data_IF_484666024465
#
_entry.id   IF_484666024465
#
_cell.length_a   1.000
_cell.length_b   1.000
_cell.length_c   1.000
_cell.angle_alpha   90.00
_cell.angle_beta   90.00
_cell.angle_gamma   90.00
#
_symmetry.space_group_name_H-M   'P 1'
#
loop_
_entity.id
_entity.type
_entity.pdbx_description
1 polymer ?
#
# COMPACT_ATOMS: atom_id res chain seq x y z
N UNK A 1 15.26 20.13 52.87
CA UNK A 1 16.04 20.23 51.61
C UNK A 1 15.31 20.83 50.24
N UNK A 2 15.47 21.32 49.31
CA UNK A 2 15.01 21.24 47.83
C UNK A 2 15.24 19.91 47.16
N UNK A 3 14.24 19.09 46.74
CA UNK A 3 14.69 17.58 45.76
C UNK A 3 15.02 18.53 44.02
N UNK A 4 16.08 18.79 43.94
CA UNK A 4 16.69 18.64 42.70
C UNK A 4 16.27 17.71 41.57
N UNK A 5 15.02 18.18 40.85
CA UNK A 5 14.62 17.18 39.81
C UNK A 5 15.59 17.19 38.84
N UNK A 6 16.65 16.32 38.58
CA UNK A 6 17.66 16.21 37.35
C UNK A 6 16.41 15.46 36.20
N UNK A 7 16.09 16.25 35.36
CA UNK A 7 15.52 15.65 34.28
C UNK A 7 16.63 14.83 33.63
N UNK A 8 16.20 13.69 33.84
CA UNK A 8 17.36 12.56 32.95
C UNK A 8 17.58 13.74 31.40
N UNK A 9 18.80 13.69 31.05
CA UNK A 9 19.22 14.09 29.79
C UNK A 9 19.03 13.52 28.87
N UNK A 10 17.36 13.64 28.18
CA UNK A 10 17.15 12.81 26.79
C UNK A 10 18.06 11.98 25.67
N UNK A 11 18.08 11.06 26.09
CA UNK A 11 19.38 10.06 24.90
C UNK A 11 19.31 10.73 23.60
N UNK A 12 20.56 10.84 23.33
CA UNK A 12 20.55 11.51 21.93
C UNK A 12 22.24 11.08 21.53
N UNK A 13 21.93 10.56 20.26
CA UNK A 13 23.49 10.13 19.42
C UNK A 13 23.54 11.54 18.17
N UNK A 14 24.29 12.07 17.84
CA UNK A 14 25.01 13.06 16.84
C UNK A 14 25.44 12.23 15.54
N UNK A 15 25.23 11.96 14.85
CA UNK A 15 25.42 12.03 13.54
C UNK A 15 25.99 13.01 12.14
N UNK A 16 27.27 12.48 11.86
CA UNK A 16 27.24 13.49 10.91
C UNK A 16 27.47 13.03 9.48
N UNK A 17 25.92 13.45 8.79
CA UNK A 17 25.77 12.99 7.39
C UNK A 17 25.88 14.21 6.25
N UNK A 18 26.46 13.89 4.96
CA UNK A 18 26.42 15.03 4.24
C UNK A 18 26.63 16.54 4.77
N UNK A 19 28.27 16.47 5.69
CA UNK A 19 28.06 17.95 6.08
C UNK A 19 27.60 18.38 6.82
N UNK A 20 26.19 17.52 7.63
CA UNK A 20 25.22 18.27 8.60
C UNK A 20 25.20 16.99 9.82
N UNK A 21 25.11 18.19 11.12
CA UNK A 21 24.72 17.26 12.20
C UNK A 21 23.58 16.63 12.31
N UNK A 22 22.99 15.64 12.27
CA UNK A 22 21.26 14.85 12.79
C UNK A 22 21.29 14.61 14.17
N UNK A 23 21.26 15.15 15.27
CA UNK A 23 20.23 14.76 16.43
C UNK A 23 19.56 13.51 16.25
N UNK A 24 20.13 12.10 16.57
CA UNK A 24 18.98 11.10 16.90
C UNK A 24 18.53 11.13 18.23
N UNK A 25 17.56 11.15 18.22
CA UNK A 25 16.45 11.17 19.67
C UNK A 25 16.28 9.60 20.08
N UNK A 26 16.36 8.92 21.47
CA UNK A 26 15.80 7.68 22.12
C UNK A 26 16.47 7.10 20.98
N UNK A 27 17.83 6.64 20.32
CA UNK A 27 18.83 5.97 19.68
C UNK A 27 18.24 4.46 19.63
N UNK A 28 18.41 3.88 20.87
CA UNK A 28 18.08 2.67 21.64
C UNK A 28 16.08 2.06 21.84
N UNK A 29 15.86 3.05 21.25
CA UNK A 29 14.22 2.56 21.25
C UNK A 29 13.87 1.65 19.99
N UNK A 30 13.74 0.31 20.49
CA UNK A 30 13.15 -1.02 19.92
C UNK A 30 11.87 -0.14 19.10
N UNK A 31 11.80 -0.43 17.56
CA UNK A 31 11.01 -0.66 16.76
C UNK A 31 10.15 -2.05 16.24
N UNK A 32 11.33 -3.00 16.28
CA UNK A 32 11.19 -4.42 16.10
C UNK A 32 11.25 -5.27 17.30
N UNK A 33 10.33 -5.35 18.31
CA UNK A 33 10.40 -6.21 19.35
C UNK A 33 10.75 -7.76 19.25
N UNK A 34 10.45 -8.58 18.31
CA UNK A 34 10.89 -10.03 18.04
C UNK A 34 12.52 -9.69 17.25
N UNK A 35 12.76 -8.97 16.38
CA UNK A 35 13.92 -8.83 15.84
C UNK A 35 14.86 -7.86 16.71
N UNK A 36 14.52 -7.63 17.40
CA UNK A 36 15.40 -6.43 18.46
C UNK A 36 15.75 -5.44 18.15
N UNK A 37 15.42 -4.90 16.87
CA UNK A 37 16.04 -3.38 15.89
C UNK A 37 15.56 -2.31 16.60
N UNK A 38 16.42 -1.50 16.67
CA UNK A 38 16.26 -0.39 17.08
C UNK A 38 15.78 0.70 15.94
N UNK A 39 16.02 2.14 16.98
CA UNK A 39 15.33 3.36 15.74
C UNK A 39 17.15 3.29 15.50
N UNK A 40 18.01 3.43 15.80
CA UNK A 40 19.28 3.60 15.20
C UNK A 40 19.99 2.73 14.48
N UNK A 41 19.35 1.42 14.35
CA UNK A 41 19.15 0.30 13.06
C UNK A 41 18.78 0.81 12.07
N UNK A 42 17.79 1.00 12.33
CA UNK A 42 16.42 1.90 11.23
C UNK A 42 17.55 3.02 10.61
N UNK A 43 17.96 4.06 11.19
CA UNK A 43 18.83 5.10 10.31
C UNK A 43 20.22 4.84 9.85
N UNK A 44 21.05 3.29 10.59
CA UNK A 44 22.07 2.75 9.84
C UNK A 44 21.65 2.34 8.63
N UNK A 45 20.61 1.31 9.06
CA UNK A 45 20.55 1.02 7.62
C UNK A 45 19.81 1.76 6.42
N UNK A 46 19.15 2.89 6.19
CA UNK A 46 18.70 4.00 5.78
C UNK A 46 20.28 4.50 4.91
N UNK A 47 21.14 5.09 5.46
CA UNK A 47 22.42 5.53 5.38
C UNK A 47 23.10 4.52 4.53
N UNK A 48 23.06 3.02 5.10
CA UNK A 48 23.71 2.01 4.29
C UNK A 48 23.29 1.62 2.66
N UNK A 49 21.79 2.10 2.59
CA UNK A 49 21.07 1.65 1.10
C UNK A 49 20.92 3.04 0.54
N UNK A 50 21.61 3.82 1.00
CA UNK A 50 20.87 5.66 0.58
C UNK A 50 20.37 5.77 -0.83
N UNK A 51 22.10 5.63 -1.64
CA UNK A 51 21.56 5.61 -2.96
C UNK A 51 20.74 4.58 -3.98
N UNK A 52 20.32 3.78 -3.42
CA UNK A 52 19.47 2.86 -4.13
C UNK A 52 17.87 3.47 -2.92
N UNK A 53 17.64 3.92 -1.79
CA UNK A 53 16.81 4.07 -1.39
C UNK A 53 16.32 5.93 -1.95
N UNK A 54 17.09 6.83 -2.08
CA UNK A 54 16.74 7.42 -2.87
C UNK A 54 16.88 8.00 -4.77
N UNK A 55 17.24 6.56 -4.95
CA UNK A 55 16.30 5.86 -6.82
C UNK A 55 15.18 6.24 -7.14
N UNK A 56 14.85 5.71 -5.69
CA UNK A 56 12.83 4.99 -5.89
C UNK A 56 12.20 6.47 -5.03
N UNK A 57 12.88 6.84 -4.01
CA UNK A 57 12.06 7.97 -3.54
C UNK A 57 12.74 9.51 -3.58
N UNK A 58 13.91 9.64 -3.64
CA UNK A 58 14.23 11.20 -3.82
C UNK A 58 13.76 11.54 -4.98
N UNK A 59 13.87 13.16 -4.91
CA UNK A 59 13.33 13.84 -5.73
C UNK A 59 11.70 13.66 -5.85
N UNK A 60 10.93 12.91 -5.15
CA UNK A 60 9.85 12.96 -4.88
C UNK A 60 8.62 13.52 -3.50
N UNK A 61 7.47 13.85 -3.96
CA UNK A 61 6.88 14.10 -2.88
C UNK A 61 6.27 12.75 -1.75
N UNK A 62 7.00 12.62 -0.61
CA UNK A 62 6.41 11.17 0.20
C UNK A 62 5.68 11.38 1.42
N UNK A 63 4.80 10.50 1.29
CA UNK A 63 4.08 10.49 2.06
C UNK A 63 4.72 9.70 3.91
N UNK A 64 5.03 9.85 5.03
CA UNK A 64 5.98 9.23 5.83
C UNK A 64 4.82 8.38 7.01
N UNK A 65 5.28 7.27 6.88
CA UNK A 65 4.31 6.27 7.46
C UNK A 65 5.16 5.91 9.07
N UNK A 66 4.68 6.96 9.79
CA UNK A 66 5.35 6.22 11.04
C UNK A 66 4.93 5.49 12.06
N UNK A 67 6.16 5.41 13.26
CA UNK A 67 5.68 4.04 14.34
C UNK A 67 6.77 4.38 15.18
N UNK A 68 6.13 5.70 15.48
CA UNK A 68 7.07 6.04 16.99
C UNK A 68 6.92 5.25 18.14
N UNK A 69 6.25 4.63 18.54
CA UNK A 69 6.08 3.49 19.71
C UNK A 69 6.84 1.95 18.57
N UNK A 70 6.88 1.75 17.74
CA UNK A 70 7.10 0.71 16.96
C UNK A 70 6.06 0.16 16.17
N UNK A 71 6.71 -1.25 15.63
CA UNK A 71 5.38 -1.95 14.61
C UNK A 71 4.39 -2.97 15.82
N UNK A 72 4.54 -2.96 17.42
CA UNK A 72 3.31 -3.44 17.72
C UNK A 72 2.32 -2.61 18.14
N UNK A 73 2.63 -1.09 17.72
CA UNK A 73 1.63 0.33 18.24
C UNK A 73 1.04 0.81 17.23
N UNK A 74 0.06 1.10 17.28
CA UNK A 74 -0.49 2.76 16.57
C UNK A 74 0.53 3.05 15.38
N UNK A 75 0.57 3.23 14.08
CA UNK A 75 1.05 3.64 13.43
C UNK A 75 -0.15 4.70 12.97
N UNK A 76 0.92 5.92 11.82
CA UNK A 76 0.06 6.69 11.01
C UNK A 76 0.68 7.27 10.11
N UNK A 77 0.21 7.63 8.96
CA UNK A 77 -0.16 8.29 7.77
C UNK A 77 0.03 9.57 7.54
N UNK A 78 1.44 10.77 7.80
CA UNK A 78 1.86 11.87 7.70
C UNK A 78 2.24 12.34 6.19
N UNK A 79 1.26 13.04 5.38
CA UNK A 79 1.07 13.66 4.59
C UNK A 79 1.72 14.72 4.68
N UNK A 80 1.41 15.78 5.62
CA UNK A 80 1.89 16.93 5.45
C UNK A 80 2.91 17.03 6.34
N UNK A 81 4.01 17.46 5.89
CA UNK A 81 5.59 17.92 6.58
C UNK A 81 5.33 18.42 7.77
N UNK A 82 6.38 17.59 8.74
CA UNK A 82 6.27 18.46 10.20
C UNK A 82 6.08 19.77 10.34
N UNK A 83 5.32 20.49 11.29
CA UNK A 83 5.72 21.79 11.31
C UNK A 83 7.31 22.44 11.87
N UNK A 84 7.59 21.88 12.60
CA UNK A 84 9.37 21.38 13.30
C UNK A 84 9.87 20.69 12.37
N UNK A 85 10.43 21.40 11.49
CA UNK A 85 11.28 20.18 10.73
C UNK A 85 12.95 21.64 10.14
N UNK A 86 14.22 21.07 10.41
CA UNK A 86 15.03 21.25 9.89
C UNK A 86 14.73 22.24 8.20
N UNK A 87 15.49 23.39 8.68
CA UNK A 87 15.07 24.75 7.17
C UNK A 87 15.69 23.52 6.06
N UNK A 88 16.57 22.91 6.12
CA UNK A 88 17.30 22.13 4.84
C UNK A 88 16.07 20.82 4.25
N UNK A 89 15.13 20.76 5.08
CA UNK A 89 14.40 19.33 4.26
C UNK A 89 13.48 20.32 3.51
N UNK A 90 13.18 19.80 2.03
CA UNK A 90 12.96 20.61 1.01
C UNK A 90 11.63 19.81 1.06
N UNK A 91 10.32 20.44 0.84
CA UNK A 91 8.89 20.70 0.42
C UNK A 91 8.50 20.86 -0.68
N UNK A 92 7.59 19.84 -1.03
CA UNK A 92 6.95 20.62 -1.78
C UNK A 92 4.76 20.74 -1.65
N UNK A 93 4.47 21.38 -2.19
CA UNK A 93 3.06 21.71 -2.09
C UNK A 93 2.40 20.50 -3.25
N UNK A 94 1.45 19.23 -2.76
CA UNK A 94 0.88 18.65 -3.51
C UNK A 94 -0.72 18.83 -3.39
N UNK A 95 -1.50 19.14 -4.83
CA UNK A 95 -2.85 18.59 -4.39
C UNK A 95 -3.60 17.73 -4.98
N UNK A 96 -4.38 17.01 -3.71
CA UNK A 96 -4.99 15.61 -4.02
C UNK A 96 -6.17 15.79 -4.57
N UNK A 97 -7.02 14.94 -4.97
CA UNK A 97 -8.09 14.47 -5.83
C UNK A 97 -9.32 15.02 -4.99
N UNK A 98 -9.68 15.15 -3.90
CA UNK A 98 -10.42 16.18 -2.40
C UNK A 98 -10.32 17.14 -2.72
N UNK A 99 -9.53 18.08 -3.60
CA UNK A 99 -9.04 19.71 -3.88
C UNK A 99 -8.47 19.91 -2.68
N UNK A 100 -7.80 19.15 -1.60
CA UNK A 100 -7.37 19.73 -0.58
C UNK A 100 -5.48 19.58 -0.92
N UNK A 101 -4.58 19.90 -0.31
CA UNK A 101 -3.10 20.43 -0.44
C UNK A 101 -3.05 20.03 1.16
N UNK A 102 -1.24 19.85 1.16
CA UNK A 102 -0.15 19.63 1.65
C UNK A 102 1.04 19.57 1.28
N UNK A 103 1.92 20.46 1.88
CA UNK A 103 3.13 20.49 2.12
C UNK A 103 3.40 18.68 2.25
N UNK A 104 4.39 18.13 1.47
CA UNK A 104 4.60 17.16 1.78
C UNK A 104 6.60 16.88 1.53
N UNK A 105 7.04 16.04 1.88
CA UNK A 105 8.65 16.01 2.57
C UNK A 105 9.11 15.28 0.89
N UNK A 106 10.31 15.91 0.52
CA UNK A 106 11.03 15.60 -0.53
C UNK A 106 12.36 14.84 -0.23
N UNK A 107 12.64 14.03 -0.44
CA UNK A 107 13.91 13.41 0.44
C UNK A 107 14.84 13.63 -0.97
N UNK A 108 16.58 14.31 -0.79
CA UNK A 108 17.22 14.61 -1.83
C UNK A 108 17.98 13.68 -1.27
N UNK A 109 18.80 13.41 -0.19
CA UNK A 109 19.87 13.27 0.36
C UNK A 109 20.12 12.09 1.29
N UNK A 110 21.17 11.50 1.90
CA UNK A 110 21.29 10.39 3.10
C UNK A 110 20.51 11.49 4.24
N UNK A 111 21.08 12.50 4.51
CA UNK A 111 20.72 13.27 5.67
C UNK A 111 19.08 13.20 5.71
N UNK A 112 18.81 13.68 4.69
CA UNK A 112 16.95 13.71 4.60
C UNK A 112 16.58 12.35 5.14
N UNK A 113 17.05 10.91 4.28
CA UNK A 113 16.50 9.66 4.96
C UNK A 113 17.10 9.16 6.25
N UNK A 114 18.20 9.83 6.86
CA UNK A 114 18.00 9.85 8.54
C UNK A 114 17.66 10.74 9.37
N UNK A 115 17.09 11.79 8.83
CA UNK A 115 15.86 12.26 9.49
C UNK A 115 14.50 12.20 9.84
N UNK A 116 14.09 11.80 8.72
CA UNK A 116 13.14 10.58 7.77
C UNK A 116 13.28 9.15 9.37
N UNK A 117 14.00 8.46 9.01
CA UNK A 117 14.42 7.65 9.97
C UNK A 117 13.61 7.55 11.70
N UNK A 118 14.79 8.92 12.01
CA UNK A 118 14.69 9.65 13.12
C UNK A 118 13.00 10.04 14.04
N UNK A 119 12.13 9.85 12.98
CA UNK A 119 10.76 10.77 13.30
C UNK A 119 10.07 8.69 13.26
N UNK A 120 10.91 7.70 13.52
CA UNK A 120 10.29 6.32 12.98
C UNK A 120 10.06 6.31 11.73
N UNK A 121 9.98 6.78 10.65
CA UNK A 121 9.20 6.48 9.36
C UNK A 121 9.73 5.57 9.07
N UNK A 122 9.23 4.14 8.65
CA UNK A 122 9.93 2.90 8.43
C UNK A 122 10.02 2.93 7.19
N UNK A 123 8.94 3.58 6.58
CA UNK A 123 8.76 3.29 4.89
C UNK A 123 8.32 4.42 4.44
N UNK A 124 9.14 4.62 3.05
CA UNK A 124 8.76 5.45 2.33
C UNK A 124 7.83 5.33 1.16
N UNK A 125 7.18 6.40 1.38
CA UNK A 125 5.45 6.32 0.29
C UNK A 125 6.00 7.45 -0.69
N UNK A 126 6.71 7.26 -1.67
CA UNK A 126 6.98 8.77 -2.70
C UNK A 126 5.24 8.69 -3.49
N UNK A 127 4.92 9.40 -4.36
CA UNK A 127 3.62 9.54 -5.58
C UNK A 127 4.62 9.67 -6.41
N UNK A 128 4.14 8.93 -7.99
CA UNK A 128 4.97 8.62 -8.77
C UNK A 128 5.41 10.06 -9.84
N UNK A 129 5.66 10.54 -8.99
CA UNK A 129 5.38 11.91 -9.91
C UNK A 129 7.13 12.65 -8.90
N UNK A 130 8.01 13.44 -10.12
CA UNK A 130 8.81 14.31 -9.43
C UNK A 130 8.13 15.91 -8.57
N UNK A 131 9.02 16.13 -7.96
CA UNK A 131 8.99 17.58 -7.47
C UNK A 131 8.82 19.09 -8.45
N UNK A 132 9.21 18.45 -9.41
CA UNK A 132 9.18 19.67 -10.88
C UNK A 132 7.80 19.50 -11.57
N UNK A 133 7.25 18.42 -11.45
CA UNK A 133 6.35 18.03 -12.13
C UNK A 133 5.15 16.97 -11.51
N UNK A 134 3.92 17.82 -10.77
CA UNK A 134 3.28 17.08 -9.80
C UNK A 134 2.17 16.67 -10.74
N UNK A 135 1.74 16.56 -11.61
CA UNK A 135 0.73 16.23 -12.84
C UNK A 135 0.95 15.15 -13.70
N UNK A 136 2.07 15.21 -14.13
CA UNK A 136 2.63 14.20 -15.07
C UNK A 136 3.30 13.07 -14.10
N UNK A 137 3.30 11.55 -14.21
CA UNK A 137 4.18 10.60 -13.63
C UNK A 137 4.82 10.23 -14.58
N UNK A 138 6.29 9.82 -13.99
CA UNK A 138 7.27 9.44 -14.42
C UNK A 138 7.31 7.57 -13.94
N UNK A 139 6.26 7.60 -13.30
CA UNK A 139 5.76 5.48 -13.00
C UNK A 139 5.09 5.07 -13.47
N UNK A 140 5.00 3.79 -14.15
CA UNK A 140 3.58 3.38 -14.23
C UNK A 140 4.54 2.32 -13.42
N UNK A 141 3.28 1.60 -12.48
CA UNK A 141 3.73 0.78 -11.22
C UNK A 141 2.61 -0.07 -11.45
N UNK A 142 3.33 -1.58 -11.28
CA UNK A 142 2.24 -2.38 -10.84
C UNK A 142 2.69 -3.21 -10.05
N UNK A 143 1.40 -2.96 -9.34
CA UNK A 143 1.34 -4.21 -7.91
C UNK A 143 0.43 -5.51 -7.85
N UNK A 144 0.92 -6.09 -7.40
CA UNK A 144 0.96 -7.80 -7.71
C UNK A 144 0.16 -8.78 -6.01
N UNK A 145 -0.81 -8.05 -5.98
CA UNK A 145 -1.33 -8.48 -4.07
C UNK A 145 -2.28 -9.67 -4.30
N UNK A 146 -1.65 -10.98 -3.94
CA UNK A 146 -2.20 -12.25 -3.99
C UNK A 146 -3.26 -11.99 -2.91
N UNK A 147 -4.45 -12.59 -3.31
CA UNK A 147 -5.70 -12.71 -2.54
C UNK A 147 -5.02 -13.91 -1.62
N UNK A 148 -5.83 -14.28 -0.51
CA UNK A 148 -5.23 -15.07 1.13
C UNK A 148 -5.31 -16.42 0.61
N UNK A 149 -3.96 -17.12 0.71
CA UNK A 149 -3.93 -18.70 0.69
C UNK A 149 -3.59 -18.81 -0.67
N UNK A 150 -2.58 -17.59 -1.94
CA UNK A 150 -1.79 -17.99 -2.47
C UNK A 150 -0.70 -18.07 -2.28
N UNK A 151 0.09 -18.88 -3.01
CA UNK A 151 1.61 -19.66 -2.66
C UNK A 151 2.64 -18.65 -3.59
N UNK A 152 3.81 -18.41 -2.59
CA UNK A 152 4.78 -17.07 -3.30
C UNK A 152 5.10 -17.19 -4.41
N UNK A 153 5.43 -19.20 -4.87
CA UNK A 153 5.76 -19.27 -6.33
C UNK A 153 4.31 -18.98 -7.84
N UNK A 154 3.20 -18.85 -7.23
CA UNK A 154 1.85 -18.36 -8.00
C UNK A 154 2.37 -16.54 -8.24
N UNK A 155 3.10 -16.01 -7.31
CA UNK A 155 3.38 -14.45 -7.57
C UNK A 155 4.36 -14.44 -8.37
N UNK A 156 5.45 -15.10 -8.06
CA UNK A 156 6.68 -15.26 -9.44
C UNK A 156 6.09 -15.73 -10.53
N UNK A 157 5.08 -16.93 -11.08
CA UNK A 157 4.64 -17.14 -12.10
C UNK A 157 3.98 -15.71 -12.74
N UNK A 158 3.54 -15.01 -11.98
CA UNK A 158 2.40 -14.09 -12.65
C UNK A 158 3.04 -13.22 -12.79
N UNK A 159 4.32 -12.45 -12.21
CA UNK A 159 5.41 -11.45 -12.42
C UNK A 159 6.34 -12.04 -13.63
N UNK A 160 6.71 -13.26 -14.20
CA UNK A 160 7.13 -13.96 -15.59
C UNK A 160 6.18 -13.32 -16.43
N UNK A 161 4.95 -13.46 -16.03
CA UNK A 161 3.81 -13.00 -17.39
C UNK A 161 3.61 -11.19 -17.48
N UNK A 162 4.06 -10.74 -16.62
CA UNK A 162 4.34 -8.87 -16.56
C UNK A 162 5.23 -8.67 -17.43
N UNK A 163 6.70 -9.32 -16.83
CA UNK A 163 7.62 -9.72 -17.72
C UNK A 163 7.61 -9.10 -19.38
N UNK A 164 7.06 -10.81 -19.72
CA UNK A 164 6.38 -10.94 -20.84
C UNK A 164 5.81 -9.80 -21.62
N UNK A 165 4.80 -9.32 -20.94
CA UNK A 165 3.53 -8.38 -21.64
C UNK A 165 4.50 -6.73 -21.45
N UNK A 166 5.22 -6.59 -20.72
CA UNK A 166 5.93 -5.34 -20.64
C UNK A 166 7.44 -5.01 -21.66
N UNK A 167 7.34 -6.57 -21.99
CA UNK A 167 8.64 -6.88 -23.50
C UNK A 167 7.83 -6.47 -24.89
N UNK A 168 6.43 -6.96 -24.75
CA UNK A 168 5.63 -6.95 -25.69
C UNK A 168 5.07 -5.68 -26.10
N UNK A 169 5.16 -4.68 -25.21
CA UNK A 169 4.72 -3.33 -25.60
C UNK A 169 5.51 -2.28 -25.04
N UNK A 170 7.32 -2.87 -25.02
CA UNK A 170 8.15 -2.26 -25.43
C UNK A 170 8.82 -1.15 -24.57
N UNK A 171 8.60 -1.49 -22.78
CA UNK A 171 8.43 -1.16 -21.71
C UNK A 171 9.44 -2.32 -20.83
N UNK A 172 10.40 -1.03 -20.12
CA UNK A 172 11.07 -2.31 -19.35
C UNK A 172 11.03 -2.23 -17.44
N UNK A 173 10.60 -3.17 -17.24
CA UNK A 173 9.64 -3.18 -16.00
C UNK A 173 11.25 -3.71 -15.11
N UNK A 174 11.11 -2.99 -13.72
CA UNK A 174 12.40 -3.34 -12.58
C UNK A 174 11.64 -3.77 -11.53
N UNK A 175 11.67 -5.19 -11.53
CA UNK A 175 10.89 -6.12 -10.04
C UNK A 175 11.60 -5.62 -9.07
N UNK A 176 10.73 -5.81 -7.76
CA UNK A 176 10.77 -5.53 -6.34
C UNK A 176 9.46 -6.46 -5.70
N UNK A 177 10.24 -6.96 -4.21
CA UNK A 177 9.18 -7.90 -3.44
C UNK A 177 8.62 -6.59 -3.17
N UNK A 178 7.22 -6.29 -2.27
CA UNK A 178 6.90 -5.61 -1.69
C UNK A 178 6.89 -5.30 0.02
N UNK A 179 8.19 -6.52 0.55
CA UNK A 179 8.46 -6.30 1.99
C UNK A 179 6.74 -7.19 2.67
N UNK A 180 5.55 -7.60 1.92
CA UNK A 180 4.70 -8.05 2.57
C UNK A 180 4.54 -9.16 1.88
N UNK A 181 3.63 -9.37 1.27
CA UNK A 181 2.81 -10.27 0.62
C UNK A 181 2.97 -10.08 -0.91
N UNK A 182 3.10 -9.55 -1.31
CA UNK A 182 3.29 -9.10 -2.93
C UNK A 182 4.57 -8.96 -3.33
N UNK A 183 4.72 -8.46 -4.62
CA UNK A 183 5.82 -8.11 -5.41
C UNK A 183 5.35 -7.04 -6.51
N UNK A 184 6.31 -5.80 -6.59
CA UNK A 184 5.86 -4.70 -7.61
C UNK A 184 6.57 -4.58 -8.72
N UNK A 185 6.58 -3.89 -10.03
CA UNK A 185 7.03 -3.77 -10.95
C UNK A 185 7.01 -2.10 -11.26
N UNK A 186 8.09 -1.13 -11.37
CA UNK A 186 8.28 -0.33 -11.93
C UNK A 186 8.33 -0.12 -12.93
N UNK A 187 7.95 0.33 -13.75
CA UNK A 187 8.26 1.08 -15.02
C UNK A 187 8.79 2.37 -15.56
N UNK A 188 9.66 2.97 -15.38
CA UNK A 188 10.32 4.13 -15.86
C UNK A 188 9.54 5.08 -17.51
N UNK A 189 8.49 5.96 -17.34
CA UNK A 189 8.23 5.96 -18.54
C UNK A 189 8.14 7.21 -18.64
N UNK A 190 8.01 7.69 -20.05
CA UNK A 190 8.33 9.55 -20.46
C UNK A 190 7.24 9.99 -19.40
N UNK A 191 7.32 11.74 -18.75
CA UNK A 191 6.66 12.25 -18.23
C UNK A 191 6.01 13.26 -19.00
N UNK A 192 4.88 12.72 -19.84
CA UNK A 192 3.70 13.18 -20.43
C UNK A 192 2.27 13.12 -20.33
N UNK A 193 2.67 12.09 -19.60
CA UNK A 193 1.49 11.40 -19.75
C UNK A 193 0.46 11.54 -18.17
N UNK A 194 -0.89 12.00 -18.20
CA UNK A 194 -1.50 12.11 -17.01
C UNK A 194 -1.81 11.66 -15.88
N UNK A 195 -2.52 11.11 -14.67
CA UNK A 195 -2.38 10.00 -13.67
C UNK A 195 -3.67 9.31 -14.73
N UNK A 196 -4.76 9.55 -14.97
CA UNK A 196 -6.19 9.29 -15.86
C UNK A 196 -5.50 8.46 -17.27
N UNK A 197 -4.27 8.73 -17.85
CA UNK A 197 -3.86 8.00 -18.52
C UNK A 197 -2.73 6.85 -18.32
N UNK A 198 -1.80 7.26 -17.75
CA UNK A 198 -1.50 5.99 -16.87
C UNK A 198 -1.90 5.18 -16.20
N UNK A 199 -3.40 5.07 -14.82
CA UNK A 199 -3.90 4.04 -14.95
C UNK A 199 -5.04 3.41 -15.71
N UNK A 200 -5.35 4.07 -17.06
CA UNK A 200 -6.13 3.26 -18.11
C UNK A 200 -4.75 2.51 -18.95
N UNK A 201 -3.93 3.18 -19.49
CA UNK A 201 -2.64 2.14 -19.66
C UNK A 201 -2.43 0.54 -18.62
N UNK A 202 -2.42 1.18 -16.94
CA UNK A 202 -2.12 0.10 -16.19
C UNK A 202 -2.69 -0.94 -16.03
N UNK A 203 -4.46 -0.51 -16.51
CA UNK A 203 -5.60 -1.73 -16.62
C UNK A 203 -5.42 -2.20 -17.64
N UNK A 204 -5.01 -1.66 -18.58
CA UNK A 204 -5.10 -2.20 -19.83
C UNK A 204 -4.06 -3.63 -20.02
N UNK A 205 -2.90 -3.31 -19.36
CA UNK A 205 -1.72 -4.13 -18.86
C UNK A 205 -2.51 -5.05 -17.95
N UNK A 206 -3.10 -5.17 -17.03
CA UNK A 206 -3.37 -5.63 -16.05
C UNK A 206 -4.67 -6.51 -16.81
N UNK A 207 -5.29 -6.32 -17.25
CA UNK A 207 -6.51 -7.35 -18.47
C UNK A 207 -5.70 -8.33 -19.54
N UNK A 208 -4.65 -7.90 -20.07
CA UNK A 208 -3.65 -8.59 -21.03
C UNK A 208 -3.12 -9.57 -20.20
N UNK A 209 -2.40 -9.53 -19.05
CA UNK A 209 -1.91 -10.52 -17.91
C UNK A 209 -2.85 -11.46 -17.37
N UNK A 210 -4.44 -10.96 -17.09
CA UNK A 210 -5.25 -11.45 -16.56
C UNK A 210 -5.46 -12.90 -17.93
N UNK A 211 -5.75 -12.20 -19.73
CA UNK A 211 -5.99 -12.93 -20.70
C UNK A 211 -5.28 -14.06 -20.86
N UNK A 212 -3.43 -13.82 -20.59
CA UNK A 212 -2.51 -14.67 -20.88
C UNK A 212 -2.68 -15.79 -19.29
N UNK A 213 -2.62 -15.11 -18.26
CA UNK A 213 -3.07 -16.21 -16.96
C UNK A 213 -4.07 -16.19 -16.22
N UNK A 214 -5.36 -16.61 -17.19
CA UNK A 214 -6.38 -16.76 -16.55
C UNK A 214 -7.09 -17.27 -15.34
N UNK A 215 -6.22 -18.26 -14.85
CA UNK A 215 -6.08 -19.27 -13.83
C UNK A 215 -5.55 -18.76 -12.38
N UNK A 216 -4.20 -17.75 -12.68
CA UNK A 216 -3.30 -16.84 -11.88
C UNK A 216 -3.41 -15.68 -11.31
N UNK A 217 -4.01 -14.91 -12.40
CA UNK A 217 -3.76 -13.51 -12.35
C UNK A 217 -5.42 -12.79 -12.40
N UNK A 218 -5.95 -12.13 -11.68
CA UNK A 218 -7.17 -11.26 -11.87
C UNK A 218 -7.20 -9.57 -12.00
N UNK A 219 -7.43 -9.11 -12.98
CA UNK A 219 -7.93 -7.70 -13.10
C UNK A 219 -9.41 -7.35 -12.28
N UNK A 220 -9.87 -8.09 -11.68
CA UNK A 220 -11.56 -7.39 -10.80
C UNK A 220 -11.07 -6.87 -9.73
N UNK A 221 -12.06 -5.21 -9.95
CA UNK A 221 -12.14 -4.79 -8.56
C UNK A 221 -12.67 -5.17 -7.24
N UNK A 222 -13.66 -5.80 -7.39
CA UNK A 222 -14.54 -6.55 -6.46
C UNK A 222 -13.74 -7.62 -5.70
N UNK A 223 -13.27 -7.09 -4.48
CA UNK A 223 -12.52 -8.70 -3.47
C UNK A 223 -13.52 -10.07 -3.37
N UNK A 224 -14.76 -10.10 -3.74
CA UNK A 224 -15.49 -11.13 -3.96
C UNK A 224 -15.34 -12.22 -5.45
N UNK A 225 -14.79 -11.21 -6.49
CA UNK A 225 -14.53 -11.87 -7.91
C UNK A 225 -13.47 -12.23 -8.09
N UNK A 226 -12.45 -11.91 -7.24
CA UNK A 226 -10.73 -11.70 -7.11
C UNK A 226 -10.53 -13.01 -6.65
N UNK A 227 -9.69 -13.93 -7.81
CA UNK A 227 -9.20 -15.18 -7.73
C UNK A 227 -7.55 -15.10 -7.28
N UNK A 228 -6.49 -15.89 -7.55
CA UNK A 228 -5.06 -15.64 -7.48
C UNK A 228 -4.51 -14.37 -7.33
N UNK A 229 -3.69 -13.65 -8.16
CA UNK A 229 -2.49 -12.37 -8.23
C UNK A 229 -3.82 -11.63 -8.49
N UNK A 230 -4.44 -10.32 -7.48
CA UNK A 230 -4.47 -9.26 -8.17
C UNK A 230 -3.56 -8.33 -8.62
N UNK A 231 -4.32 -7.73 -9.93
CA UNK A 231 -3.31 -6.96 -10.52
C UNK A 231 -4.00 -5.12 -10.01
N UNK A 232 -3.48 -4.63 -9.09
CA UNK A 232 -3.86 -3.19 -8.35
C UNK A 232 -3.49 -2.04 -9.17
N UNK A 233 -4.37 -2.33 -10.54
CA UNK A 233 -4.00 -0.55 -11.52
C UNK A 233 -4.16 0.27 -11.15
N UNK A 234 -5.18 0.01 -10.02
CA UNK A 234 -5.98 1.40 -9.12
C UNK A 234 -4.57 2.44 -7.86
N UNK A 235 -3.07 1.29 -8.24
CA UNK A 235 -2.64 2.32 -7.63
C UNK A 235 -1.79 3.41 -8.37
N UNK A 236 -2.07 3.32 -9.55
CA UNK A 236 -1.45 4.27 -10.54
C UNK A 236 -2.26 5.66 -10.53
N UNK A 237 -3.55 5.81 -9.85
CA UNK A 237 -3.99 6.73 -9.59
C UNK A 237 -3.76 8.37 -8.30
N UNK A 238 -3.85 9.23 -8.79
CA UNK A 238 -3.58 10.22 -8.04
C UNK A 238 -3.29 10.16 -6.57
N UNK A 239 -2.89 10.30 -5.54
CA UNK A 239 -2.90 10.44 -4.25
C UNK A 239 -2.95 8.71 -3.66
N UNK A 240 -2.41 7.98 -4.77
CA UNK A 240 -2.08 6.38 -4.37
C UNK A 240 -0.83 6.04 -4.00
N UNK A 241 0.20 5.39 -3.06
CA UNK A 241 1.60 5.21 -2.82
C UNK A 241 1.84 3.97 -2.32
N UNK A 242 3.07 3.92 -2.79
CA UNK A 242 3.15 2.28 -2.94
C UNK A 242 4.84 2.78 -2.10
N UNK A 243 5.23 1.37 -1.63
CA UNK A 243 5.97 1.19 -0.49
C UNK A 243 7.47 0.96 -1.45
N UNK A 244 8.21 2.19 -1.28
CA UNK A 244 9.19 2.02 -2.08
C UNK A 244 10.32 1.34 -2.12
N UNK A 245 11.00 1.00 -3.32
CA UNK A 245 12.22 0.32 -3.25
C UNK A 245 13.27 1.02 -2.07
N UNK A 246 13.66 -0.39 -1.42
CA UNK A 246 14.58 -0.23 -0.21
C UNK A 246 13.72 0.45 0.78
N UNK A 247 12.41 -0.01 1.28
CA UNK A 247 11.51 0.64 2.47
C UNK A 247 11.20 -0.49 3.31
N UNK A 248 11.76 -0.48 4.89
CA UNK A 248 11.73 -1.20 5.70
C UNK A 248 10.27 -1.54 5.81
N UNK A 249 9.34 -2.19 6.28
CA UNK A 249 8.13 -2.62 6.38
C UNK A 249 7.99 -3.32 7.75
N UNK A 250 6.76 -3.20 8.32
CA UNK A 250 6.62 -3.55 9.62
C UNK A 250 5.97 -4.66 9.96
N UNK A 251 6.93 -5.99 9.27
CA UNK A 251 7.04 -7.32 9.67
C UNK A 251 7.87 -7.69 10.91
N UNK A 252 7.39 -8.69 11.48
CA UNK A 252 8.48 -8.95 13.05
C UNK A 252 10.09 -8.96 12.51
N UNK A 253 10.17 -9.58 10.99
CA UNK A 253 11.44 -9.88 11.02
C UNK A 253 12.17 -8.51 9.67
N UNK A 254 11.53 -7.56 9.85
CA UNK A 254 11.70 -6.46 9.78
C UNK A 254 12.32 -6.50 7.58
N UNK A 255 10.88 -7.45 7.67
CA UNK A 255 11.43 -7.08 5.96
C UNK A 255 11.76 -5.91 5.26
N UNK A 256 12.52 -6.18 3.79
CA UNK A 256 12.60 -5.22 2.92
C UNK A 256 12.00 -5.08 1.70
N UNK A 257 10.97 -3.65 1.08
CA UNK A 257 10.98 -3.80 -0.17
C UNK A 257 12.01 -4.08 -1.20
N UNK A 258 12.41 -4.95 -1.41
CA UNK A 258 13.66 -5.38 -1.76
C UNK A 258 13.64 -5.36 -3.28
N UNK A 259 14.81 -4.52 -4.44
CA UNK A 259 14.84 -4.76 -5.77
C UNK A 259 15.67 -6.33 -5.77
N UNK A 260 14.93 -6.79 -6.93
CA UNK A 260 15.58 -8.01 -7.72
C UNK A 260 15.63 -7.82 -8.72
N UNK A 261 16.69 -8.70 -9.56
CA UNK A 261 17.07 -8.64 -11.19
C UNK A 261 15.94 -9.53 -11.22
N UNK A 262 15.33 -9.41 -12.75
CA UNK A 262 14.33 -10.44 -13.46
C UNK A 262 15.26 -12.04 -13.46
N UNK A 263 16.42 -12.21 -13.12
CA UNK A 263 17.12 -13.28 -13.37
C UNK A 263 16.49 -14.12 -11.74
N UNK A 264 16.48 -13.03 -10.84
CA UNK A 264 16.49 -13.92 -8.98
C UNK A 264 14.86 -13.31 -8.61
N UNK A 265 14.23 -13.44 -10.12
CA UNK A 265 12.25 -13.66 -9.53
C UNK A 265 12.29 -15.14 -9.22
N UNK A 266 12.42 -15.77 -9.76
CA UNK A 266 12.05 -17.58 -9.73
C UNK A 266 12.50 -17.85 -8.45
N UNK A 267 13.54 -17.77 -7.48
CA UNK A 267 14.28 -17.96 -6.55
C UNK A 267 14.29 -17.02 -5.05
N UNK A 268 13.73 -15.78 -5.52
CA UNK A 268 13.74 -15.10 -4.47
C UNK A 268 12.83 -15.66 -3.16
N UNK A 269 13.30 -15.39 -1.87
CA UNK A 269 12.37 -15.11 -1.25
C UNK A 269 12.11 -14.27 -0.34
N UNK A 270 11.01 -13.55 -0.14
CA UNK A 270 10.86 -12.26 0.58
C UNK A 270 11.23 -12.26 2.36
N UNK A 271 12.02 -13.14 3.02
CA UNK A 271 12.30 -13.17 4.21
C UNK A 271 13.97 -13.19 4.12
N UNK A 272 14.74 -13.28 2.57
CA UNK A 272 16.17 -13.17 2.72
C UNK A 272 16.38 -11.77 3.00
N UNK A 273 15.20 -10.67 2.75
CA UNK A 273 15.36 -9.43 2.07
C UNK A 273 14.68 -8.49 3.77
N UNK A 274 15.88 -8.46 4.83
CA UNK A 274 15.37 -7.82 6.02
C UNK A 274 16.46 -6.47 6.14
N UNK A 275 15.92 -5.83 7.45
CA UNK A 275 16.87 -4.59 7.81
C UNK A 275 18.24 -5.06 8.26
N UNK A 276 18.37 -6.04 8.11
CA UNK A 276 19.92 -6.62 9.00
C UNK A 276 20.12 -7.12 7.57
N UNK A 277 20.00 -8.02 6.87
CA UNK A 277 20.75 -8.85 5.55
C UNK A 277 20.68 -8.29 4.28
N UNK A 278 19.71 -6.78 4.19
CA UNK A 278 20.22 -5.80 2.73
C UNK A 278 20.94 -5.22 2.64
N UNK A 279 21.47 -4.45 3.83
CA UNK A 279 23.08 -3.33 3.38
C UNK A 279 24.38 -4.29 3.02
N UNK A 280 24.67 -5.70 3.56
CA UNK A 280 25.59 -6.54 2.79
C UNK A 280 25.30 -7.16 1.79
N UNK A 281 24.19 -7.15 0.93
CA UNK A 281 23.58 -7.54 0.00
C UNK A 281 23.91 -6.23 -0.63
N UNK A 282 23.47 -5.02 -0.42
CA UNK A 282 23.34 -3.90 -1.34
C UNK A 282 25.09 -3.52 -1.71
N UNK A 283 25.90 -3.51 -0.80
CA UNK A 283 27.71 -3.83 -1.10
C UNK A 283 27.67 -4.55 -1.63
N UNK A 284 27.58 -5.66 -1.89
CA UNK A 284 27.98 -6.72 -2.37
C UNK A 284 27.35 -6.79 -3.94
N UNK A 285 26.32 -6.28 -4.25
CA UNK A 285 25.71 -6.16 -5.20
C UNK A 285 25.21 -4.88 -6.41
N UNK A 286 25.44 -3.76 -5.50
CA UNK A 286 24.92 -2.92 -5.52
C UNK A 286 23.19 -2.42 -5.45
N UNK A 287 22.95 -1.53 -6.41
CA UNK A 287 21.67 -1.26 -6.56
C UNK A 287 20.94 -1.59 -7.93
N UNK A 288 20.36 -2.78 -7.78
CA UNK A 288 19.37 -3.46 -9.17
C UNK A 288 18.46 -2.76 -9.46
N UNK A 289 18.06 -1.57 -9.34
CA UNK A 289 17.87 -0.60 -9.88
C UNK A 289 17.85 0.63 -10.45
N UNK A 290 19.58 0.48 -10.46
CA UNK A 290 20.66 1.54 -10.96
C UNK A 290 19.91 2.01 -12.51
N UNK A 291 19.82 1.00 -13.33
CA UNK A 291 19.58 1.26 -14.55
C UNK A 291 18.04 2.13 -14.95
N UNK A 292 17.10 2.02 -13.62
CA UNK A 292 15.42 2.44 -14.09
C UNK A 292 15.66 4.01 -15.06
N UNK A 293 16.72 4.58 -14.65
CA UNK A 293 16.28 6.72 -15.19
C UNK A 293 17.19 5.99 -16.61
N UNK A 294 17.36 5.31 -17.24
CA UNK A 294 18.69 5.00 -18.47
C UNK A 294 17.68 5.19 -19.53
N UNK A 295 16.37 4.56 -19.40
CA UNK A 295 15.28 4.60 -20.71
C UNK A 295 13.76 4.17 -19.99
N UNK A 296 13.71 5.97 -20.62
CA UNK A 296 11.75 6.17 -20.53
C UNK A 296 10.98 5.10 -21.09
N UNK A 297 10.06 4.55 -21.00
CA UNK A 297 9.28 3.82 -22.22
C UNK A 297 8.31 4.92 -23.07
N UNK A 298 7.80 4.37 -24.03
CA UNK A 298 6.09 5.31 -23.90
C UNK A 298 5.10 4.16 -24.31
N UNK A 299 4.14 4.90 -23.18
CA UNK A 299 2.48 4.29 -23.33
C UNK A 299 1.82 4.45 -24.19
N UNK A 300 1.97 4.81 -25.34
CA UNK A 300 1.20 5.09 -26.18
C UNK A 300 0.42 3.32 -27.10
N UNK A 301 1.47 2.20 -26.91
CA UNK A 301 0.99 1.15 -27.19
C UNK A 301 0.18 0.42 -26.15
N UNK A 302 0.16 1.14 -24.83
CA UNK A 302 -0.79 0.26 -24.05
C UNK A 302 -1.88 1.26 -23.62
N UNK A 303 -2.18 2.25 -24.45
CA UNK A 303 -3.29 3.05 -24.58
C UNK A 303 -3.65 3.03 -25.86
N UNK A 304 -3.38 2.58 -26.73
CA UNK A 304 -3.63 2.27 -27.98
C UNK A 304 -4.60 0.22 -27.67
N UNK A 305 -4.07 -0.14 -26.44
CA UNK A 305 -4.54 -1.54 -26.18
C UNK A 305 -5.70 -1.21 -25.58
N UNK A 306 -5.69 -0.21 -24.54
CA UNK A 306 -6.91 0.60 -23.60
C UNK A 306 -7.80 0.76 -24.43
N UNK A 307 -7.49 1.38 -25.54
CA UNK A 307 -9.04 2.24 -26.87
C UNK A 307 -9.15 0.91 -27.34
N UNK A 308 -8.58 -0.18 -27.73
CA UNK A 308 -9.05 -1.24 -28.44
C UNK A 308 -9.82 -2.25 -27.64
N UNK A 309 -9.80 -2.40 -26.43
CA UNK A 309 -10.43 -2.86 -25.12
C UNK A 309 -11.61 -2.37 -24.87
N UNK A 310 -11.49 -1.13 -25.27
CA UNK A 310 -13.05 -0.55 -24.64
C UNK A 310 -14.13 -0.18 -25.91
N UNK A 311 -13.30 -0.24 -27.23
CA UNK A 311 -14.39 -0.92 -28.45
C UNK A 311 -14.40 -2.43 -28.01
N UNK A 312 -14.28 -3.31 -27.60
CA UNK A 312 -14.26 -4.76 -27.89
C UNK A 312 -15.49 -4.81 -26.46
N UNK A 313 -15.85 -3.64 -25.60
CA UNK A 313 -17.11 -3.49 -24.68
C UNK A 313 -16.40 -3.89 -23.24
N UNK A 314 -15.19 -3.46 -22.86
CA UNK A 314 -14.18 -3.20 -21.65
C UNK A 314 -13.99 -2.22 -21.57
N UNK A 315 -14.99 -1.21 -20.97
CA UNK A 315 -15.00 0.03 -20.47
C UNK A 315 -13.30 0.09 -19.46
N UNK A 316 -13.74 1.14 -18.65
CA UNK A 316 -12.79 1.77 -17.63
C UNK A 316 -13.25 1.19 -16.74
N UNK A 317 -12.63 0.38 -15.79
CA UNK A 317 -12.68 0.27 -14.44
C UNK A 317 -13.28 1.04 -13.19
N UNK A 318 -13.49 0.48 -11.95
CA UNK A 318 -14.34 1.55 -10.92
C UNK A 318 -13.00 2.07 -10.34
N UNK A 319 -13.05 3.46 -10.51
CA UNK A 319 -12.31 4.03 -9.66
C UNK A 319 -12.42 4.06 -8.43
N UNK A 320 -11.71 4.28 -7.24
CA UNK A 320 -11.71 4.51 -5.64
C UNK A 320 -12.84 5.96 -5.55
N UNK A 321 -13.53 5.37 -4.14
CA UNK A 321 -14.72 6.11 -4.35
C UNK A 321 -14.61 7.63 -4.02
N UNK A 322 -13.62 8.36 -3.69
CA UNK A 322 -13.33 10.08 -3.11
C UNK A 322 -12.87 10.56 -4.78
N UNK A 323 -12.83 9.88 -5.74
CA UNK A 323 -12.32 10.54 -7.44
C UNK A 323 -13.35 10.96 -7.90
N UNK A 324 -13.90 11.89 -8.75
CA UNK A 324 -15.10 12.34 -10.03
C UNK A 324 -15.02 11.01 -10.42
N UNK A 325 -16.45 10.80 -11.04
CA UNK A 325 -17.02 9.65 -11.89
C UNK A 325 -16.31 9.79 -13.26
N UNK A 326 -15.46 8.71 -14.06
CA UNK A 326 -15.01 9.01 -14.85
C UNK A 326 -16.01 8.73 -15.98
N UNK A 327 -15.64 8.78 -17.46
CA UNK A 327 -16.76 8.88 -18.47
C UNK A 327 -16.53 7.33 -18.98
N UNK A 328 -17.66 6.48 -19.25
CA UNK A 328 -17.73 5.27 -19.13
C UNK A 328 -17.13 4.46 -18.05
N UNK A 329 -17.28 4.98 -16.74
CA UNK A 329 -17.15 4.41 -15.66
C UNK A 329 -18.01 3.44 -15.54
N UNK A 330 -18.29 2.10 -14.70
CA UNK A 330 -19.25 1.99 -14.45
C UNK A 330 -19.63 1.76 -12.82
N UNK A 331 -20.89 1.30 -12.71
CA UNK A 331 -21.22 1.71 -11.08
C UNK A 331 -20.46 1.13 -9.82
N UNK A 332 -19.82 2.47 -9.22
CA UNK A 332 -18.94 1.79 -7.85
C UNK A 332 -19.57 0.94 -6.79
N UNK A 333 -20.69 0.67 -6.87
CA UNK A 333 -21.82 -0.05 -5.91
C UNK A 333 -20.84 -1.76 -5.83
N UNK A 334 -20.57 -2.12 -4.98
CA UNK A 334 -20.19 -3.71 -4.77
C UNK A 334 -21.53 -4.23 -5.12
N UNK A 335 -20.61 -5.58 -6.35
CA UNK A 335 -21.98 -6.54 -6.70
C UNK A 335 -22.79 -7.00 -5.47
N UNK A 336 -22.44 -7.10 -4.35
CA UNK A 336 -23.38 -7.67 -3.69
C UNK A 336 -24.15 -6.74 -3.18
N UNK A 337 -24.46 -5.82 -3.41
CA UNK A 337 -25.22 -4.82 -3.33
C UNK A 337 -26.34 -4.48 -4.26
N UNK A 338 -25.90 -5.18 -5.61
CA UNK A 338 -26.85 -5.37 -6.74
C UNK A 338 -27.15 -6.69 -7.14
N UNK A 339 -28.15 -7.29 -6.81
CA UNK A 339 -28.18 -8.63 -6.29
C UNK A 339 -26.96 -9.96 -6.89
N UNK A 340 -26.26 -9.95 -6.06
CA UNK A 340 -24.99 -11.04 -5.95
C UNK A 340 -25.59 -12.12 -7.38
N UNK A 341 -24.47 -12.68 -8.25
CA UNK A 341 -24.65 -13.87 -8.88
C UNK A 341 -23.80 -15.00 -8.13
N UNK A 342 -22.82 -14.34 -6.68
CA UNK A 342 -22.51 -15.17 -6.51
C UNK A 342 -23.10 -15.64 -4.59
N UNK A 343 -23.06 -17.13 -3.96
CA UNK A 343 -23.41 -17.21 -2.73
C UNK A 343 -23.34 -16.78 -2.10
N UNK A 344 -23.11 -15.25 -1.28
CA UNK A 344 -22.63 -14.57 -0.36
C UNK A 344 -23.43 -14.93 1.06
N UNK A 345 -22.79 -14.97 2.54
CA UNK A 345 -23.38 -14.78 3.46
C UNK A 345 -22.58 -13.69 4.28
N UNK A 346 -23.40 -13.17 5.29
CA UNK A 346 -22.23 -12.08 6.45
C UNK A 346 -22.39 -13.11 7.66
N UNK A 347 -21.26 -13.24 8.02
CA UNK A 347 -20.90 -14.30 9.70
C UNK A 347 -20.66 -12.90 10.57
N UNK A 348 -20.45 -11.94 10.84
CA UNK A 348 -19.56 -11.54 11.93
C UNK A 348 -19.64 -10.01 11.44
N UNK A 349 -19.61 -9.58 12.59
CA UNK A 349 -19.34 -7.92 12.62
C UNK A 349 -18.90 -7.60 14.15
N UNK A 350 -17.49 -6.93 13.83
CA UNK A 350 -16.91 -6.57 15.31
C UNK A 350 -16.11 -5.71 15.34
N UNK A 351 -15.67 -5.02 16.62
CA UNK A 351 -14.66 -3.44 16.31
C UNK A 351 -13.56 -4.11 16.03
N UNK A 352 -13.23 -4.78 16.33
CA UNK A 352 -11.51 -5.83 16.41
C UNK A 352 -11.72 -6.91 15.30
N UNK A 353 -10.42 -6.93 14.47
CA UNK A 353 -10.38 -7.66 13.61
C UNK A 353 -10.35 -9.11 13.79
N UNK A 354 -10.18 -9.54 15.24
CA UNK A 354 -9.45 -10.59 16.03
C UNK A 354 -10.90 -11.18 16.18
N UNK A 355 -11.44 -10.36 16.85
CA UNK A 355 -13.19 -11.02 17.33
C UNK A 355 -14.44 -11.60 15.97
N UNK A 356 -13.83 -10.13 14.73
CA UNK A 356 -14.99 -10.84 13.47
C UNK A 356 -14.37 -12.18 13.68
N UNK A 357 -12.89 -12.26 13.08
CA UNK A 357 -12.57 -13.50 12.89
C UNK A 357 -12.54 -14.86 13.44
N UNK A 358 -12.76 -14.47 14.60
CA UNK A 358 -13.26 -15.58 15.95
C UNK A 358 -14.25 -16.42 15.39
N UNK A 359 -15.40 -15.25 14.87
CA UNK A 359 -16.64 -15.63 14.24
C UNK A 359 -16.82 -16.42 13.14
N UNK A 360 -15.80 -16.32 12.21
CA UNK A 360 -15.43 -17.27 11.23
C UNK A 360 -15.48 -19.04 12.05
N UNK A 361 -14.53 -18.82 13.00
CA UNK A 361 -14.17 -20.13 13.26
C UNK A 361 -14.94 -21.22 14.06
N UNK A 362 -16.15 -19.84 15.10
CA UNK A 362 -17.53 -20.61 15.17
C UNK A 362 -18.29 -20.55 13.92
N UNK A 363 -18.54 -20.06 13.29
CA UNK A 363 -19.61 -21.00 11.68
C UNK A 363 -18.50 -21.93 11.32
N UNK A 364 -17.42 -21.91 10.86
CA UNK A 364 -17.33 -22.92 10.66
C UNK A 364 -16.83 -24.66 11.16
N UNK A 365 -16.88 -23.74 12.76
CA UNK A 365 -17.00 -25.01 13.88
C UNK A 365 -19.02 -25.93 13.54
N UNK A 366 -19.72 -25.19 12.99
CA UNK A 366 -21.23 -25.21 13.30
C UNK A 366 -21.54 -25.71 11.39
N UNK A 367 -20.99 -25.11 10.66
CA UNK A 367 -21.32 -25.70 9.04
C UNK A 367 -19.52 -26.72 8.83
N UNK A 368 -19.25 -27.62 9.50
CA UNK A 368 -18.31 -28.36 8.95
C UNK A 368 -17.58 -28.72 7.53
N UNK A 369 -19.14 -28.80 7.07
CA UNK A 369 -19.44 -29.84 5.39
C UNK A 369 -19.10 -28.32 4.29
N UNK A 370 -20.00 -27.41 4.81
CA UNK A 370 -19.65 -26.12 3.43
C UNK A 370 -18.16 -25.77 4.62
N UNK A 371 -17.54 -25.36 5.52
CA UNK A 371 -16.58 -24.83 5.59
C UNK A 371 -15.11 -25.85 4.78
N UNK A 372 -15.35 -27.20 4.87
CA UNK A 372 -14.22 -28.40 3.95
C UNK A 372 -14.25 -27.61 2.68
N UNK A 373 -14.90 -26.79 1.94
CA UNK A 373 -14.80 -26.78 0.21
C UNK A 373 -14.21 -24.87 0.31
N UNK A 374 -14.27 -24.52 1.60
CA UNK A 374 -13.76 -23.25 1.59
C UNK A 374 -12.46 -22.62 1.43
N UNK A 375 -11.86 -21.55 0.69
CA UNK A 375 -10.62 -21.40 0.52
C UNK A 375 -10.07 -20.14 1.52
N UNK A 376 -9.20 -19.83 1.53
CA UNK A 376 -8.87 -18.41 2.77
C UNK A 376 -9.70 -17.06 2.11
N UNK A 377 -9.05 -17.32 0.95
CA UNK A 377 -9.87 -15.63 -0.58
C UNK A 377 -11.57 -16.52 -0.08
N UNK A 378 -12.39 -17.46 0.27
CA UNK A 378 -13.56 -17.12 0.28
C UNK A 378 -13.73 -16.43 1.38
N UNK A 379 -13.04 -16.21 2.50
CA UNK A 379 -13.52 -15.54 4.13
C UNK A 379 -13.32 -13.76 3.54
N UNK A 380 -13.93 -13.28 3.17
CA UNK A 380 -13.79 -11.78 3.09
C UNK A 380 -13.92 -10.81 4.48
N UNK A 381 -12.63 -10.60 4.52
CA UNK A 381 -12.68 -9.50 5.66
C UNK A 381 -12.27 -7.67 5.17
N UNK A 382 -14.03 -7.73 5.56
CA UNK A 382 -14.29 -5.79 5.17
C UNK A 382 -14.23 -4.62 6.31
N UNK A 383 -13.27 -4.14 5.85
CA UNK A 383 -12.84 -2.63 6.93
C UNK A 383 -13.51 -1.92 6.64
N UNK A 384 -14.93 -1.38 7.36
CA UNK A 384 -15.80 -0.71 7.48
C UNK A 384 -16.14 0.81 8.20
N UNK A 385 -16.62 1.85 7.88
CA UNK A 385 -16.37 2.82 8.65
C UNK A 385 -17.32 3.19 9.51
N UNK A 386 -17.33 3.52 10.54
CA UNK A 386 -18.46 3.81 11.38
C UNK A 386 -18.21 5.33 11.70
N UNK A 387 -19.49 5.81 12.91
CA UNK A 387 -18.79 7.50 12.91
C UNK A 387 -17.84 7.84 13.39
N UNK A 388 -17.47 7.08 14.10
CA UNK A 388 -16.03 7.70 14.87
C UNK A 388 -14.90 6.61 15.20
N UNK A 389 -15.10 5.43 14.71
CA UNK A 389 -14.16 4.38 14.51
C UNK A 389 -14.10 3.49 13.32
N UNK A 390 -13.37 2.62 12.66
CA UNK A 390 -13.77 1.54 12.08
C UNK A 390 -13.88 0.32 12.63
N UNK A 391 -14.77 -0.58 11.96
CA UNK A 391 -15.16 -1.96 12.35
C UNK A 391 -15.03 -2.93 11.31
N UNK A 392 -14.76 -4.26 11.68
CA UNK A 392 -14.64 -5.69 10.34
C UNK A 392 -16.55 -5.89 10.55
N UNK A 393 -16.24 -6.19 9.48
CA UNK A 393 -17.51 -6.79 8.82
C UNK A 393 -16.57 -8.27 8.04
N UNK A 394 -17.63 -9.72 8.69
CA UNK A 394 -16.54 -10.72 7.91
C UNK A 394 -17.64 -11.62 6.56
N UNK A 395 -17.52 -11.92 5.89
CA UNK A 395 -18.68 -12.41 4.31
C UNK A 395 -17.49 -13.34 4.57
N UNK A 396 -18.49 -14.68 3.78
CA UNK A 396 -18.07 -15.73 3.55
C UNK A 396 -18.67 -16.02 1.93
N UNK A 397 -18.11 -16.00 0.63
CA UNK A 397 -18.32 -17.10 -0.58
C UNK A 397 -18.81 -18.11 -0.68
N UNK A 398 -19.43 -18.32 -0.67
CA UNK A 398 -20.04 -20.14 -0.82
C UNK A 398 -19.92 -20.55 -2.63
N UNK A 399 -19.19 -19.82 -3.10
CA UNK A 399 -19.08 -20.33 -4.77
C UNK A 399 -18.13 -21.79 -4.84
N UNK A 400 -17.67 -21.93 -3.96
CA UNK A 400 -16.87 -23.59 -4.36
C UNK A 400 -17.64 -24.42 -3.08
N UNK A 401 -18.46 -24.32 -2.45
CA UNK A 401 -19.08 -25.20 -1.78
C UNK A 401 -20.70 -25.07 -2.78
N UNK A 402 -20.64 -27.17 -2.51
CA UNK A 402 -21.83 -27.62 -3.48
C UNK A 402 -23.16 -27.09 -2.90
N UNK A 403 -24.26 -26.93 -3.81
CA UNK A 403 -25.10 -26.31 -3.42
C UNK A 403 -25.85 -26.78 -2.39
N UNK A 404 -26.05 -28.19 -2.47
CA UNK A 404 -26.99 -28.42 -1.36
C UNK A 404 -26.61 -28.55 -0.01
N UNK A 405 -24.76 -27.99 -0.12
CA UNK A 405 -24.03 -27.66 1.06
C UNK A 405 -24.07 -26.24 1.63
N UNK A 406 -24.62 -25.47 0.98
CA UNK A 406 -24.47 -24.37 0.84
C UNK A 406 -25.79 -23.43 2.40
N UNK A 407 -24.87 -22.76 3.55
CA UNK A 407 -25.88 -22.83 4.45
C UNK A 407 -26.90 -21.32 4.15
N UNK A 408 -27.83 -21.25 4.43
CA UNK A 408 -28.35 -19.80 4.18
C UNK A 408 -27.61 -19.28 5.75
N UNK A 409 -28.14 -17.41 5.19
CA UNK A 409 -27.95 -16.46 5.93
C UNK A 409 -28.41 -16.74 7.55
N UNK A 410 -27.75 -17.00 8.49
CA UNK A 410 -27.74 -16.83 9.66
C UNK A 410 -27.84 -15.75 10.48
N UNK A 411 -28.05 -15.62 12.23
CA UNK A 411 -27.34 -14.82 12.96
C UNK A 411 -25.80 -14.21 12.78
N UNK A 412 -25.91 -13.13 13.52
CA UNK A 412 -23.86 -12.83 13.04
C UNK A 412 -23.16 -13.05 14.14
N UNK A 413 -22.24 -13.44 14.84
CA UNK A 413 -21.80 -13.53 15.98
C UNK A 413 -19.80 -13.59 15.40
N UNK A 414 -19.59 -12.47 16.11
CA UNK A 414 -20.30 -11.74 16.58
C UNK A 414 -21.03 -10.80 16.29
N UNK A 415 -21.95 -9.50 16.46
CA UNK A 415 -22.86 -8.78 15.84
C UNK A 415 -22.42 -7.67 16.83
N UNK A 416 -21.34 -7.53 17.12
CA UNK A 416 -20.96 -6.54 18.15
C UNK A 416 -20.05 -4.69 17.59
N UNK A 417 -20.94 -4.81 15.74
CA UNK A 417 -20.34 -3.40 15.08
C UNK A 417 -21.12 -2.28 16.07
N UNK A 418 -20.70 -1.09 16.48
CA UNK A 418 -21.67 0.03 16.57
C UNK A 418 -22.65 0.39 15.46
N UNK A 419 -23.95 0.19 16.44
CA UNK A 419 -25.15 0.77 15.87
C UNK A 419 -24.88 1.93 15.21
N UNK A 420 -24.39 2.02 14.08
CA UNK A 420 -24.28 3.64 13.34
C UNK A 420 -23.46 3.19 11.54
N UNK A 421 -23.94 2.66 10.79
CA UNK A 421 -23.71 2.49 9.38
C UNK A 421 -23.98 3.62 8.84
N UNK A 422 -23.17 5.41 8.22
CA UNK A 422 -23.94 6.17 7.77
C UNK A 422 -24.05 5.34 6.04
N UNK A 423 -25.08 5.82 5.44
CA UNK A 423 -24.93 6.15 4.36
C UNK A 423 -24.18 6.52 3.36
N UNK A 424 -23.49 6.49 2.06
CA UNK A 424 -22.36 6.94 1.62
C UNK A 424 -22.86 8.23 1.48
N UNK A 425 -23.68 9.12 1.43
CA UNK A 425 -24.22 10.67 1.24
C UNK A 425 -24.35 11.46 2.02
N UNK A 426 -24.27 10.99 3.49
CA UNK A 426 -24.37 11.95 4.55
C UNK A 426 -23.34 12.96 4.67
N UNK A 427 -22.36 13.22 4.13
CA UNK A 427 -21.47 14.68 4.01
C UNK A 427 -22.29 15.70 3.42
N UNK A 428 -23.31 16.28 4.16
CA UNK A 428 -23.24 18.24 4.49
C UNK A 428 -24.26 18.28 5.04
N UNK A 429 -23.79 18.41 6.59
CA UNK A 429 -23.87 19.35 7.08
C UNK A 429 -22.77 19.97 8.22
N UNK A 430 -22.42 21.37 7.89
CA UNK A 430 -21.57 22.27 8.57
C UNK A 430 -21.42 21.90 10.43
N UNK A 431 -20.46 21.32 10.71
CA UNK A 431 -20.37 21.45 11.97
C UNK A 431 -20.16 22.50 12.87
N UNK A 432 -21.44 22.88 13.62
CA UNK A 432 -21.98 23.90 14.51
C UNK A 432 -20.54 24.49 15.26
N UNK A 433 -19.89 26.08 15.07
CA UNK A 433 -18.70 26.51 15.99
C UNK A 433 -19.18 26.51 17.40
N UNK A 434 -18.35 26.15 17.75
CA UNK A 434 -18.78 26.45 19.30
C UNK A 434 -18.75 27.63 19.92
N UNK A 435 -19.89 27.38 20.61
CA UNK A 435 -20.29 28.82 21.24
C UNK A 435 -19.42 29.83 21.79
N UNK A 436 -19.32 30.78 21.76
CA UNK A 436 -18.60 32.46 22.38
C UNK A 436 -19.02 32.01 23.61
N UNK A 437 -18.17 31.97 25.02
CA UNK A 437 -18.54 32.09 26.60
C UNK A 437 -19.12 33.83 26.28
N UNK A 438 -20.52 33.38 26.89
CA UNK A 438 -21.14 35.25 27.31
C UNK A 438 -19.75 35.01 28.51
N UNK A 439 -19.23 36.71 28.57
CA UNK A 439 -18.87 37.63 29.56
C UNK A 439 -20.10 38.16 30.29
N UNK A 440 -20.56 38.13 31.59
CA UNK A 440 -20.93 38.15 32.28
C UNK A 440 -20.22 38.84 33.74
N UNK A 441 -20.34 40.20 34.06
CA UNK A 441 -19.63 40.53 35.52
C UNK A 441 -18.22 40.45 36.21
#
# INVERSE_FOLDING_TARGET
MPKTSQKEKAERELLVVDEREISISNPRKVLFPDAGYTKLDLVHYYLAVSEGALRAAGGRPNVLVRYPNGIADEFFFQKRAPASRPAWIEVVTLRFPSGREAEEVVPRDAATLAWMANLACLELHPHPVRADDLDHPDELRVDLDPVPGIAWTQIRDVARVVQECLTDFGLIGWPKTSGSRGMHVYVRIEQRWTFDEVRRAALALAREVERRAPALATSKWWKEERHGVFIDYNQNAKDRTVAAAYSVRPTADARVSAPIAWDDVDTCEPGDFTLATMPARFARVGDLHQGIDQQAGSLERLLELSARQERDGLGDAPWPPQYKKQPGEPLRVQPSRRATKHPLIEIARAQRKDDALAGVERWKARHPEAAAHLAPADVLVDAMRGRSSTWTRIRVNLQNVPTLLRPGQESLDPDDAPDEAIPANAEDVPRRKPSRARKAS
#
